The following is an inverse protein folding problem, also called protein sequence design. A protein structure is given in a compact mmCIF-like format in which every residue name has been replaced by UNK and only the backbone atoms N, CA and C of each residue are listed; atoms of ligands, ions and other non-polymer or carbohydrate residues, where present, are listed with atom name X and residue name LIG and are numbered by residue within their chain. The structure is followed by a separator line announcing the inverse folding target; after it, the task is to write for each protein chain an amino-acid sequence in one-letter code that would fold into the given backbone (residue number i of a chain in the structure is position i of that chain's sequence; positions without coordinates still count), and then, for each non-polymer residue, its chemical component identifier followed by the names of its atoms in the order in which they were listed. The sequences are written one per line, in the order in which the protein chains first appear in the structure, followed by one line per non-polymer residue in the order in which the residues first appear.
data_IF_901268768444
#
_entry.id   IF_901268768444
#
_cell.length_a   1.000
_cell.length_b   1.000
_cell.length_c   1.000
_cell.angle_alpha   90.00
_cell.angle_beta   90.00
_cell.angle_gamma   90.00
#
_symmetry.space_group_name_H-M   'P 1'
#
loop_
_entity.id
_entity.type
_entity.pdbx_description
1 polymer ?
#
# COMPACT_ATOMS: atom_id res chain seq x y z
N UNK A 1 -18.78 3.24 -8.09
CA UNK A 1 -18.52 4.24 -8.86
C UNK A 1 -16.96 3.73 -9.58
N UNK A 2 -16.79 3.63 -11.01
CA UNK A 2 -15.13 3.28 -11.38
C UNK A 2 -14.32 4.11 -11.04
N UNK A 3 -13.41 3.83 -10.47
CA UNK A 3 -12.39 4.57 -10.26
C UNK A 3 -11.15 4.36 -11.27
N UNK A 4 -10.62 5.42 -11.98
CA UNK A 4 -9.42 5.50 -12.32
C UNK A 4 -8.45 5.49 -11.95
N UNK A 5 -7.08 4.86 -12.37
CA UNK A 5 -5.90 4.14 -11.08
C UNK A 5 -4.97 4.68 -12.24
N UNK A 6 -4.11 5.32 -11.73
CA UNK A 6 -2.64 5.55 -11.80
C UNK A 6 -1.57 4.62 -11.98
N UNK A 7 -1.17 3.84 -12.76
CA UNK A 7 -0.34 2.52 -12.39
C UNK A 7 0.93 2.98 -11.92
N UNK A 8 1.47 4.29 -12.21
CA UNK A 8 2.80 4.45 -11.43
C UNK A 8 2.86 4.52 -9.87
N UNK A 9 1.55 5.23 -9.53
CA UNK A 9 0.98 5.26 -8.36
C UNK A 9 0.98 4.33 -7.15
N UNK A 10 0.22 3.53 -8.22
CA UNK A 10 -0.23 1.78 -7.81
C UNK A 10 1.11 1.08 -7.83
N UNK A 11 1.93 1.01 -8.91
CA UNK A 11 3.11 0.58 -8.42
C UNK A 11 3.99 0.95 -6.70
N UNK A 12 4.00 2.02 -6.96
CA UNK A 12 4.74 2.87 -5.95
C UNK A 12 3.95 2.14 -4.33
N UNK A 13 2.66 2.04 -4.19
CA UNK A 13 2.19 1.76 -3.46
C UNK A 13 2.03 0.59 -3.03
N UNK A 14 2.65 -0.36 -4.07
CA UNK A 14 2.42 -1.57 -3.88
C UNK A 14 3.62 -2.10 -3.48
N UNK A 15 4.64 -1.31 -3.60
CA UNK A 15 6.59 -1.54 -3.47
C UNK A 15 6.32 -0.80 -2.25
N UNK A 16 5.60 -0.08 -1.50
CA UNK A 16 5.89 0.40 0.07
C UNK A 16 5.17 -0.68 0.83
N UNK A 17 3.71 -1.40 0.81
CA UNK A 17 3.17 -2.23 1.49
C UNK A 17 3.18 -3.58 0.65
N UNK A 18 4.42 -4.21 0.28
CA UNK A 18 4.31 -5.37 -0.78
C UNK A 18 3.97 -6.35 0.08
N UNK A 19 4.41 -6.65 1.34
CA UNK A 19 3.55 -7.83 2.14
C UNK A 19 2.05 -7.92 2.19
N UNK A 20 1.85 -6.38 2.51
CA UNK A 20 -0.21 -6.54 2.92
C UNK A 20 -0.84 -7.06 1.33
N UNK A 21 -0.18 -6.23 0.29
CA UNK A 21 -0.45 -6.47 -1.01
C UNK A 21 -0.44 -8.01 -1.37
N UNK A 22 0.25 -8.71 -0.97
CA UNK A 22 0.87 -10.33 -1.10
C UNK A 22 -0.18 -10.94 -0.53
N UNK A 23 0.07 -10.78 0.82
CA UNK A 23 -1.31 -11.04 1.55
C UNK A 23 -2.63 -11.32 0.62
N UNK A 24 -3.00 -10.03 0.43
CA UNK A 24 -4.75 -9.80 -0.04
C UNK A 24 -4.58 -10.82 -0.95
N UNK A 25 -3.64 -10.79 -2.31
CA UNK A 25 -3.60 -11.13 -3.13
C UNK A 25 -3.60 -12.93 -3.47
N UNK A 26 -3.77 -13.56 -1.97
CA UNK A 26 -3.26 -14.78 -1.92
C UNK A 26 -4.50 -15.53 -1.21
N UNK A 27 -5.25 -14.52 -1.24
CA UNK A 27 -6.68 -14.78 -0.87
C UNK A 27 -7.85 -15.11 -2.34
N UNK A 28 -8.38 -16.62 -2.16
CA UNK A 28 -9.60 -16.59 -3.40
C UNK A 28 -10.85 -15.80 -2.63
N UNK A 29 -11.24 -15.77 -2.04
CA UNK A 29 -12.48 -15.10 -1.30
C UNK A 29 -11.81 -14.14 -0.06
N UNK A 30 -12.84 -12.68 -0.18
CA UNK A 30 -12.51 -11.25 0.85
C UNK A 30 -12.11 -11.76 1.85
N UNK A 31 -11.02 -11.52 2.74
CA UNK A 31 -10.52 -12.05 3.97
C UNK A 31 -10.18 -10.41 4.93
N UNK A 32 -10.31 -10.80 5.96
CA UNK A 32 -10.24 -9.99 7.34
C UNK A 32 -9.34 -9.17 7.12
N UNK A 33 -8.08 -9.57 6.49
CA UNK A 33 -6.23 -9.34 6.44
C UNK A 33 -5.80 -8.71 4.70
N UNK A 34 -7.21 -8.37 4.32
CA UNK A 34 -7.36 -7.29 2.90
C UNK A 34 -6.80 -6.20 2.35
N UNK A 35 -6.05 -5.57 2.02
CA UNK A 35 -5.78 -4.69 2.04
C UNK A 35 -7.52 -3.76 0.91
N UNK A 36 -8.00 -2.58 1.59
CA UNK A 36 -8.89 -2.24 0.68
C UNK A 36 -8.63 -1.50 -0.35
N UNK A 37 -8.07 -1.68 -1.82
CA UNK A 37 -7.24 -1.53 -3.11
C UNK A 37 -7.73 0.47 -2.75
N UNK A 38 -9.18 0.61 -3.20
CA UNK A 38 -9.84 1.75 -3.31
C UNK A 38 -9.41 2.71 -2.22
N UNK A 39 -9.61 2.52 -0.72
CA UNK A 39 -9.56 3.52 0.07
C UNK A 39 -7.89 3.29 0.34
N UNK A 40 -7.06 2.37 0.66
CA UNK A 40 -6.00 2.62 0.44
C UNK A 40 -4.85 3.42 -0.77
N UNK A 41 -5.85 3.71 -1.67
CA UNK A 41 -5.26 4.13 -2.64
C UNK A 41 -5.66 5.71 -2.90
N UNK A 42 -6.73 6.23 -2.40
CA UNK A 42 -7.02 7.28 -1.93
C UNK A 42 -6.12 8.46 -0.69
N UNK A 43 -6.52 7.37 0.45
CA UNK A 43 -5.68 7.55 1.37
C UNK A 43 -4.33 8.44 0.85
N UNK A 44 -3.25 7.20 0.17
CA UNK A 44 -2.41 7.07 -0.24
C UNK A 44 -1.78 8.47 -0.80
N UNK A 45 -2.88 8.89 -2.12
CA UNK A 45 -2.84 10.07 -2.46
C UNK A 45 -3.04 11.56 -1.92
N UNK A 46 -4.13 11.52 -0.88
CA UNK A 46 -4.54 12.44 0.70
C UNK A 46 -3.35 12.57 1.78
N UNK A 47 -2.28 11.78 1.96
CA UNK A 47 -1.20 12.26 3.17
C UNK A 47 0.04 11.35 2.83
N UNK A 48 0.27 10.87 1.49
CA UNK A 48 1.51 11.43 1.00
C UNK A 48 2.33 12.43 0.43
N UNK A 49 3.04 12.70 1.58
CA UNK A 49 3.61 13.77 1.16
C UNK A 49 5.12 13.84 0.32
N UNK A 50 5.32 15.03 -0.12
CA UNK A 50 6.84 14.96 -0.87
C UNK A 50 8.38 14.56 -0.33
N UNK A 51 8.21 13.18 -1.04
CA UNK A 51 9.84 12.46 -0.69
C UNK A 51 11.06 13.35 0.08
N UNK A 52 11.45 13.18 1.10
CA UNK A 52 12.22 13.94 1.46
C UNK A 52 13.88 13.96 0.98
N UNK A 53 14.21 14.16 0.75
CA UNK A 53 15.74 14.34 0.01
C UNK A 53 16.58 15.43 0.45
N UNK A 54 17.46 14.69 1.46
CA UNK A 54 18.21 15.45 2.75
C UNK A 54 19.35 16.13 1.56
N UNK A 55 20.02 15.73 0.47
CA UNK A 55 20.98 16.13 -0.49
C UNK A 55 20.31 18.16 -0.96
N UNK A 56 19.06 17.61 -1.91
CA UNK A 56 18.18 18.65 -2.39
C UNK A 56 17.93 20.12 -1.25
N UNK A 57 17.77 19.29 -0.10
CA UNK A 57 17.17 20.43 0.67
C UNK A 57 18.52 21.32 1.74
N UNK A 58 19.63 19.96 1.54
CA UNK A 58 21.34 21.14 2.07
C UNK A 58 20.96 21.91 0.89
N UNK A 59 21.30 21.61 -0.08
CA UNK A 59 21.58 22.67 -1.04
C UNK A 59 20.91 23.73 -1.39
N UNK A 60 20.04 23.38 -0.82
CA UNK A 60 18.62 24.90 -1.38
C UNK A 60 18.50 25.89 -0.44
N UNK A 61 18.45 24.56 0.81
CA UNK A 61 18.37 25.79 2.10
C UNK A 61 19.41 25.59 3.35
N UNK A 62 20.62 25.06 2.57
CA UNK A 62 21.82 25.38 4.01
C UNK A 62 22.88 25.68 3.44
N UNK A 63 23.72 25.09 2.38
CA UNK A 63 24.73 25.32 1.37
C UNK A 63 24.39 26.06 0.28
N UNK A 64 23.83 27.28 0.25
CA UNK A 64 23.72 28.36 -0.94
C UNK A 64 24.42 28.69 -1.47
N UNK A 65 25.35 28.67 -1.27
CA UNK A 65 26.50 29.60 -2.02
C UNK A 65 27.58 27.86 -2.91
N UNK A 66 26.83 26.64 -2.34
CA UNK A 66 27.50 25.48 -2.50
C UNK A 66 29.14 25.32 -2.99
N UNK A 67 29.72 25.32 -1.68
CA UNK A 67 31.10 25.44 -1.01
C UNK A 67 30.98 23.80 0.02
N UNK A 68 30.17 23.06 -0.01
CA UNK A 68 30.35 21.82 0.49
C UNK A 68 30.46 22.05 2.13
N UNK A 69 30.49 23.13 3.02
CA UNK A 69 30.77 23.47 4.18
C UNK A 69 29.60 24.08 4.44
N UNK A 70 29.40 24.58 5.91
CA UNK A 70 28.29 25.66 6.68
C UNK A 70 29.46 26.33 7.10
N UNK A 71 29.34 27.66 7.18
CA UNK A 71 29.62 28.82 7.86
C UNK A 71 28.72 29.21 8.74
N UNK A 72 28.89 30.64 9.35
CA UNK A 72 28.23 30.75 10.71
C UNK A 72 26.71 31.44 10.18
N UNK A 73 26.49 31.76 8.59
CA UNK A 73 25.20 32.62 7.69
C UNK A 73 24.63 31.03 7.88
N UNK A 74 25.12 30.04 7.26
CA UNK A 74 24.37 28.60 6.91
C UNK A 74 23.89 28.18 8.16
N UNK A 75 24.34 28.11 8.97
CA UNK A 75 23.95 27.72 10.58
C UNK A 75 22.97 27.97 11.17
N UNK A 76 22.93 29.61 10.59
CA UNK A 76 21.96 30.11 11.25
C UNK A 76 20.55 30.10 10.42
N UNK A 77 21.06 30.00 8.65
CA UNK A 77 19.65 29.79 8.15
C UNK A 77 19.04 28.59 8.37
N UNK A 78 19.97 27.50 8.50
CA UNK A 78 18.65 25.91 9.11
C UNK A 78 18.64 26.43 10.02
N UNK A 79 18.97 26.65 11.45
CA UNK A 79 17.94 26.89 12.18
C UNK A 79 16.57 27.73 12.19
N UNK A 80 17.44 28.84 11.33
CA UNK A 80 15.82 29.80 10.89
C UNK A 80 14.56 29.12 10.33
N UNK A 81 15.08 27.99 9.01
CA UNK A 81 14.35 27.20 8.53
C UNK A 81 13.66 25.84 9.27
N UNK A 82 14.21 25.30 10.56
CA UNK A 82 13.89 24.59 11.18
C UNK A 82 13.11 25.07 12.13
N UNK A 83 13.40 26.06 12.85
CA UNK A 83 12.45 26.59 13.87
C UNK A 83 10.97 27.51 13.20
N UNK A 84 11.05 28.47 12.11
CA UNK A 84 9.86 28.75 11.12
C UNK A 84 9.53 27.97 10.29
N UNK A 85 10.17 27.81 9.19
CA UNK A 85 9.27 26.73 8.38
C UNK A 85 8.79 25.62 9.09
N UNK A 86 9.58 24.91 9.74
CA UNK A 86 9.15 23.46 9.93
C UNK A 86 8.42 23.20 11.08
N UNK A 87 8.68 24.30 12.23
CA UNK A 87 8.23 24.67 13.40
C UNK A 87 8.81 23.27 14.56
N UNK A 88 10.21 23.05 14.33
CA UNK A 88 11.12 22.10 15.04
C UNK A 88 11.00 22.62 16.54
N UNK A 89 10.72 21.88 17.54
CA UNK A 89 10.74 22.39 19.18
C UNK A 89 12.11 22.55 19.21
N UNK A 90 11.80 23.36 20.24
CA UNK A 90 13.36 23.46 21.04
C UNK A 90 13.97 22.00 22.01
N UNK A 91 13.08 21.28 22.16
CA UNK A 91 13.21 19.95 23.08
C UNK A 91 13.71 19.48 22.65
N UNK A 92 13.26 19.01 21.12
CA UNK A 92 14.06 17.85 19.94
C UNK A 92 14.76 18.32 19.84
N UNK A 93 15.93 19.83 19.46
CA UNK A 93 16.81 20.11 19.10
C UNK A 93 18.11 19.73 20.37
N UNK A 94 17.74 20.26 21.39
CA UNK A 94 18.20 19.74 22.50
C UNK A 94 18.55 18.49 23.27
N UNK A 95 17.54 17.58 22.62
CA UNK A 95 17.44 16.34 22.54
C UNK A 95 18.71 15.75 21.70
N UNK A 96 18.79 15.77 20.25
CA UNK A 96 20.13 15.56 19.75
C UNK A 96 20.95 16.40 20.39
N UNK A 97 21.49 17.44 21.01
CA UNK A 97 22.46 18.02 21.46
C UNK A 97 23.17 16.80 22.60
N UNK A 98 22.42 16.77 23.97
CA UNK A 98 22.30 15.55 24.41
C UNK A 98 23.10 14.44 24.37
N UNK A 99 22.16 13.88 23.43
CA UNK A 99 22.64 12.66 22.45
C UNK A 99 24.02 12.86 21.69
N UNK A 100 24.50 13.76 21.35
CA UNK A 100 26.04 14.28 20.51
C UNK A 100 27.04 14.22 21.70
N UNK A 101 26.33 14.95 23.13
CA UNK A 101 27.75 15.34 24.03
C UNK A 101 27.84 13.86 25.00
N UNK A 102 26.62 13.09 24.83
CA UNK A 102 26.98 11.74 25.46
C UNK A 102 27.61 11.00 24.66
N UNK A 103 27.57 10.98 23.14
CA UNK A 103 28.52 9.94 22.25
C UNK A 103 30.01 10.41 22.44
N UNK A 104 30.34 11.87 22.76
CA UNK A 104 31.83 12.29 22.90
C UNK A 104 32.20 12.00 23.66
N UNK A 105 31.31 12.33 25.35
CA UNK A 105 31.86 11.73 26.37
C UNK A 105 32.54 10.52 26.81
N UNK A 106 31.35 9.32 26.13
CA UNK A 106 31.72 8.12 26.14
C UNK A 106 33.37 8.07 25.27
N UNK A 107 33.20 7.99 24.34
CA UNK A 107 34.04 8.23 23.26
C UNK A 107 35.42 8.69 23.85
N UNK A 108 35.91 9.55 25.08
CA UNK A 108 36.84 10.08 25.40
C UNK A 108 37.31 9.41 26.43
N UNK A 109 36.38 8.52 26.98
CA UNK A 109 36.43 7.90 28.46
C UNK A 109 37.00 6.27 28.23
N UNK A 110 36.71 6.21 27.10
CA UNK A 110 37.54 4.65 26.16
C UNK A 110 38.59 5.04 25.88
N UNK A 111 38.63 5.70 25.51
CA UNK A 111 40.68 6.09 25.17
C UNK A 111 41.20 6.60 26.39
N UNK A 112 40.66 7.33 27.53
CA UNK A 112 41.47 7.75 28.81
C UNK A 112 41.69 6.34 29.43
N UNK A 113 40.85 4.76 29.29
CA UNK A 113 40.90 4.04 29.72
C UNK A 113 41.98 3.23 29.02
N UNK A 114 41.95 3.25 27.80
CA UNK A 114 43.11 2.31 26.73
C UNK A 114 44.37 3.13 26.83
N UNK A 115 44.80 4.39 26.90
CA UNK A 115 45.99 5.10 27.74
C UNK A 115 46.43 4.91 29.17
N UNK A 116 45.43 4.23 30.00
CA UNK A 116 45.94 3.48 31.16
C UNK A 116 46.23 2.45 31.16
N UNK A 117 45.70 1.49 30.72
CA UNK A 117 45.99 0.53 30.29
C UNK A 117 47.59 0.50 29.53
N UNK A 118 47.69 0.82 28.11
CA UNK A 118 48.84 0.81 27.79
C UNK A 118 49.59 1.13 28.56
N UNK A 119 49.99 2.21 29.91
CA UNK A 119 50.67 2.70 30.45
C UNK A 119 51.11 1.70 31.57
N UNK A 120 50.08 0.55 32.13
CA UNK A 120 50.30 -0.29 33.09
C UNK A 120 50.70 -1.08 32.10
N UNK A 121 50.92 -1.67 31.48
CA UNK A 121 51.53 -2.71 30.34
C UNK A 121 52.98 -2.23 30.13
N UNK A 122 53.31 -1.12 30.07
CA UNK A 122 54.38 -0.48 30.08
C UNK A 122 55.64 -0.54 31.50
N UNK A 123 54.29 -0.23 32.29
CA UNK A 123 55.26 -0.36 33.72
C UNK A 123 55.31 -1.59 34.06
N UNK A 124 54.72 -2.45 33.62
CA UNK A 124 54.73 -3.97 34.15
C UNK A 124 56.01 -4.33 33.37
N UNK A 125 56.61 -4.23 32.22
CA UNK A 125 57.46 -4.33 31.07
C UNK A 125 58.68 -3.85 31.81
N UNK A 126 58.76 -2.00 32.40
CA UNK A 126 60.46 -1.38 33.20
C UNK A 126 60.30 -2.29 34.45
N UNK A 127 59.20 -3.21 34.67
CA UNK A 127 59.47 -3.75 36.18
C UNK A 127 59.97 -5.03 36.43
N UNK A 128 60.14 -5.79 35.18
CA UNK A 128 60.64 -6.89 34.45
C UNK A 128 62.30 -6.71 34.08
N UNK A 129 62.52 -5.42 33.86
CA UNK A 129 64.21 -4.58 33.20
C UNK A 129 64.69 -4.61 34.87
N UNK A 130 64.40 -4.20 35.50
CA UNK A 130 65.21 -3.58 36.51
C UNK A 130 65.89 -4.54 37.87
N UNK A 131 65.24 -5.83 37.89
CA UNK A 131 65.34 -7.00 38.49
C UNK A 131 66.67 -7.90 37.75
N UNK A 132 67.26 -7.96 36.76
CA UNK A 132 68.00 -8.40 36.29
C UNK A 132 69.60 -8.01 36.14
N UNK A 133 69.86 -7.04 37.17
CA UNK A 133 71.47 -6.53 37.20
C UNK A 133 71.21 -6.18 38.44
N UNK A 134 71.79 -7.34 39.41
CA UNK A 134 72.64 -7.26 40.76
C UNK A 134 72.72 -8.44 41.62
N UNK A 135 73.79 -8.90 40.64
CA UNK A 135 74.85 -9.97 41.73
C UNK A 135 75.94 -10.16 41.36
N UNK A 136 76.89 -9.74 42.00
CA UNK A 136 77.84 -10.12 42.60
C UNK A 136 79.19 -9.66 43.26
N UNK A 137 79.84 -9.95 44.57
CA UNK A 137 81.59 -9.10 44.94
C UNK A 137 81.07 -8.26 45.67
N UNK A 138 81.14 -8.65 46.67
CA UNK A 138 82.23 -9.03 48.12
C UNK A 138 83.23 -7.15 48.15
N UNK A 139 83.40 -7.00 49.84
CA UNK A 139 84.51 -6.87 51.01
C UNK A 139 84.79 -5.29 51.00
N UNK A 140 84.79 -5.44 51.90
CA UNK A 140 86.11 -4.49 52.80
C UNK A 140 85.18 -2.99 52.85
N UNK A 141 85.12 -2.63 54.28
CA UNK A 141 85.66 -1.46 55.29
C UNK A 141 85.80 -0.47 55.10
N UNK A 142 85.81 0.15 56.53
CA UNK A 142 86.44 1.80 56.45
C UNK A 142 85.26 3.10 56.40
N UNK A 143 85.34 3.94 57.67
CA UNK A 143 85.21 5.24 58.53
C UNK A 143 84.62 6.12 57.31
N UNK A 144 84.04 7.43 57.21
CA UNK A 144 83.60 8.05 58.60
C UNK A 144 82.83 9.44 58.01
N UNK A 145 82.03 10.07 59.06
CA UNK A 145 81.27 11.69 59.67
C UNK A 145 81.20 11.76 58.46
N UNK A 146 79.62 12.63 58.21
CA UNK A 146 79.20 13.67 58.97
C UNK A 146 77.71 13.86 59.02
N UNK A 147 77.01 14.72 60.53
CA UNK A 147 76.08 15.56 59.96
C UNK A 147 75.70 17.10 59.79
N UNK A 148 75.47 17.86 60.15
CA UNK A 148 73.61 17.74 61.17
C UNK A 148 73.07 18.43 59.66
N UNK A 149 71.86 19.01 59.58
CA UNK A 149 70.91 19.44 60.75
C UNK A 149 69.33 19.71 60.42
N UNK A 150 68.52 19.24 61.70
CA UNK A 150 67.30 20.20 61.67
C UNK A 150 66.66 20.42 61.43
N UNK A 151 65.37 19.53 61.83
CA UNK A 151 64.22 19.86 62.37
C UNK A 151 63.14 20.77 62.10
N UNK A 152 61.96 21.47 62.53
CA UNK A 152 61.02 20.91 63.58
C UNK A 152 59.46 21.04 62.97
N UNK A 153 58.77 19.78 63.59
CA UNK A 153 57.81 19.77 64.41
C UNK A 153 56.86 20.95 64.14
N UNK A 154 55.71 20.96 64.01
CA UNK A 154 54.27 21.55 65.24
C UNK A 154 53.55 20.55 64.69
N UNK A 155 52.24 19.64 65.38
CA UNK A 155 51.26 19.10 65.67
C UNK A 155 50.19 19.90 66.10
N UNK A 156 48.61 19.01 65.81
CA UNK A 156 47.53 19.26 66.81
C UNK A 156 46.49 19.98 65.81
N UNK A 157 45.20 19.88 65.78
CA UNK A 157 44.60 18.62 66.17
C UNK A 157 42.84 18.93 65.45
N UNK A 158 42.00 18.22 64.61
CA UNK A 158 41.15 17.68 64.68
C UNK A 158 40.24 17.66 65.04
N UNK A 159 38.88 17.88 64.54
CA UNK A 159 38.26 17.36 64.46
C UNK A 159 36.63 17.43 63.23
N UNK A 160 36.24 16.28 63.27
CA UNK A 160 35.25 15.48 61.69
C UNK A 160 33.97 16.46 61.82
N UNK A 161 33.31 16.77 61.01
CA UNK A 161 32.60 16.41 59.95
C UNK A 161 32.16 16.28 58.49
N UNK A 162 31.38 15.38 58.03
CA UNK A 162 31.28 14.73 56.85
C UNK A 162 30.42 15.86 56.17
N UNK A 163 30.85 16.45 54.83
CA UNK A 163 29.49 16.54 53.49
C UNK A 163 30.43 16.54 52.64
N UNK A 164 30.09 16.14 51.21
CA UNK A 164 29.98 16.04 50.07
C UNK A 164 30.89 17.10 49.12
N UNK A 165 31.81 16.12 48.40
CA UNK A 165 32.44 16.61 47.89
C UNK A 165 31.72 17.18 45.95
N UNK A 166 31.22 18.06 45.95
CA UNK A 166 30.84 18.46 45.03
C UNK A 166 32.27 18.55 43.92
N UNK A 167 32.52 18.03 43.09
CA UNK A 167 33.83 17.92 42.13
C UNK A 167 33.59 18.58 41.00
N UNK A 168 34.70 19.45 40.64
CA UNK A 168 33.85 20.99 39.61
C UNK A 168 34.61 20.97 38.53
N UNK A 169 33.53 20.64 37.19
CA UNK A 169 33.89 20.94 36.03
C UNK A 169 32.82 20.60 35.29
N UNK A 170 32.25 21.77 35.51
CA UNK A 170 31.14 22.38 34.02
C UNK A 170 31.02 23.44 33.66
N UNK A 171 32.07 24.16 32.80
CA UNK A 171 32.20 25.69 32.72
C UNK A 171 33.08 25.39 31.07
N UNK A 172 34.22 25.04 31.16
CA UNK A 172 35.93 24.81 30.47
C UNK A 172 35.25 24.49 28.91
N UNK A 173 34.23 24.10 28.57
CA UNK A 173 34.61 23.55 27.08
C UNK A 173 34.32 24.36 25.82
N UNK A 174 33.49 25.43 26.08
CA UNK A 174 33.36 26.71 25.06
C UNK A 174 33.87 28.30 26.08
N UNK A 175 35.21 28.12 26.41
CA UNK A 175 35.52 29.39 25.96
C UNK A 175 37.30 29.72 25.86
N UNK A 176 37.65 28.67 24.70
CA UNK A 176 38.38 28.49 24.07
C UNK A 176 38.41 28.92 22.21
N UNK A 177 37.17 29.18 21.88
CA UNK A 177 36.72 30.12 20.57
C UNK A 177 37.26 31.55 20.66
N UNK A 178 38.24 31.76 20.56
CA UNK A 178 38.57 33.26 20.38
C UNK A 178 38.14 33.68 18.76
N UNK A 179 37.28 34.96 18.60
CA UNK A 179 36.77 34.89 17.26
C UNK A 179 38.47 35.76 16.50
N UNK A 180 38.86 35.37 15.42
CA UNK A 180 39.65 35.93 14.93
C UNK A 180 39.66 36.97 15.26
N UNK A 181 40.28 37.91 14.85
CA UNK A 181 39.91 39.38 14.80
C UNK A 181 39.32 39.47 13.07
N UNK A 182 38.99 39.19 12.28
CA UNK A 182 38.61 39.76 10.76
C UNK A 182 38.00 41.00 10.66
N UNK A 183 38.62 42.16 10.37
CA UNK A 183 38.31 43.55 10.20
C UNK A 183 36.97 43.73 9.48
N UNK A 184 36.08 42.95 10.20
CA UNK A 184 34.72 43.10 10.12
C UNK A 184 33.64 43.22 11.22
N UNK A 185 32.76 44.13 11.39
CA UNK A 185 32.47 44.90 12.71
C UNK A 185 31.52 43.97 13.73
N UNK A 186 32.09 44.48 14.73
CA UNK A 186 31.00 43.56 16.16
C UNK A 186 29.72 43.33 15.92
N UNK A 187 30.00 41.92 16.21
CA UNK A 187 28.27 41.36 16.09
C UNK A 187 28.00 41.88 17.04
N UNK A 188 27.82 42.65 18.29
CA UNK A 188 27.36 42.79 19.52
C UNK A 188 25.91 43.55 19.03
N UNK A 189 25.55 43.70 17.77
CA UNK A 189 24.25 44.42 17.85
C UNK A 189 23.17 43.78 17.40
N UNK A 190 23.25 42.32 17.65
CA UNK A 190 21.75 41.16 17.12
C UNK A 190 22.11 40.84 18.60
N UNK A 191 22.43 40.54 19.42
CA UNK A 191 21.96 40.20 20.58
C UNK A 191 20.91 40.46 21.87
N UNK A 192 20.72 41.35 21.40
CA UNK A 192 18.95 41.69 22.00
C UNK A 192 17.67 41.64 21.21
N UNK A 193 17.02 40.86 21.43
CA UNK A 193 15.84 39.82 21.26
C UNK A 193 16.12 38.75 20.31
N UNK A 194 15.68 37.54 20.81
CA UNK A 194 14.86 36.60 20.47
C UNK A 194 14.73 35.49 21.22
N UNK A 195 13.53 35.05 21.35
CA UNK A 195 13.20 33.22 21.62
C UNK A 195 14.38 32.12 21.05
N UNK A 196 15.13 32.41 19.46
CA UNK A 196 15.86 32.14 18.36
C UNK A 196 17.04 32.26 19.20
N UNK A 197 17.88 32.78 19.96
CA UNK A 197 19.30 32.82 20.36
C UNK A 197 19.45 31.40 21.14
N UNK A 198 18.63 30.79 21.70
CA UNK A 198 18.76 29.58 22.18
C UNK A 198 18.47 28.30 21.17
N UNK A 199 17.55 28.26 20.45
CA UNK A 199 17.90 27.41 19.29
C UNK A 199 19.16 27.41 18.26
N UNK A 200 19.43 28.44 18.00
CA UNK A 200 20.73 28.43 17.16
C UNK A 200 21.51 28.00 18.00
N UNK A 201 21.94 28.07 19.22
CA UNK A 201 22.73 27.77 20.08
C UNK A 201 22.78 26.10 20.22
N UNK A 202 21.83 25.34 20.43
CA UNK A 202 21.48 24.29 20.44
C UNK A 202 21.75 23.72 18.96
N UNK A 203 21.42 23.93 18.08
CA UNK A 203 21.70 23.88 16.11
C UNK A 203 23.15 23.44 16.13
N UNK A 204 23.76 24.39 16.88
CA UNK A 204 25.22 24.72 16.58
C UNK A 204 25.70 23.79 17.47
N UNK A 205 25.60 23.30 18.31
CA UNK A 205 26.13 22.66 19.30
C UNK A 205 25.66 21.20 19.11
N UNK A 206 24.56 20.72 18.23
CA UNK A 206 24.61 19.60 17.52
C UNK A 206 25.91 19.37 16.33
N UNK A 207 25.78 20.33 15.55
CA UNK A 207 26.67 20.34 14.61
C UNK A 207 28.58 20.05 14.78
N UNK A 208 28.58 21.44 15.67
CA UNK A 208 29.95 21.17 15.82
C UNK A 208 30.54 19.85 16.74
N UNK A 209 29.10 19.39 17.52
CA UNK A 209 29.36 18.09 18.68
C UNK A 209 29.68 17.10 17.60
N UNK A 210 29.27 16.91 16.45
CA UNK A 210 29.15 15.85 15.54
C UNK A 210 30.48 16.21 14.45
N UNK A 211 30.97 17.10 14.27
CA UNK A 211 32.34 17.79 13.79
C UNK A 211 33.23 17.23 13.98
N UNK A 212 33.71 17.61 16.24
CA UNK A 212 34.26 17.09 17.00
C UNK A 212 34.59 15.42 17.22
N UNK A 213 33.84 15.63 17.05
CA UNK A 213 33.29 13.61 16.66
C UNK A 213 33.85 13.17 16.07
N UNK A 214 33.39 13.32 14.28
CA UNK A 214 34.37 13.05 13.15
C UNK A 214 35.45 13.40 13.28
N UNK A 215 36.25 14.98 13.84
CA UNK A 215 37.63 14.60 13.93
C UNK A 215 38.80 13.80 14.91
N UNK A 216 37.81 13.42 15.45
CA UNK A 216 38.59 12.59 16.76
C UNK A 216 38.73 11.30 16.64
N UNK A 217 37.43 11.24 15.74
CA UNK A 217 37.54 9.40 15.55
C UNK A 217 38.31 9.34 13.63
N UNK A 218 38.21 10.40 12.84
CA UNK A 218 38.91 9.87 12.43
C UNK A 218 40.67 10.27 11.96
N UNK A 219 41.06 11.30 13.04
CA UNK A 219 42.60 11.07 13.73
C UNK A 219 43.08 10.22 13.74
N UNK A 220 42.41 8.99 14.44
CA UNK A 220 43.00 7.88 15.09
C UNK A 220 43.07 6.88 14.03
N UNK A 221 41.95 6.68 13.02
CA UNK A 221 42.46 5.81 11.55
C UNK A 221 43.39 6.54 10.87
N UNK A 222 43.41 7.76 10.45
CA UNK A 222 44.02 8.66 9.35
C UNK A 222 45.24 9.29 10.20
N UNK A 223 46.50 8.97 10.82
CA UNK A 223 47.23 9.97 11.46
C UNK A 223 47.57 11.54 10.01
N UNK A 224 47.28 11.74 9.13
CA UNK A 224 47.35 12.35 7.93
C UNK A 224 46.59 13.22 7.54
N UNK A 225 45.23 13.04 8.33
CA UNK A 225 43.54 13.64 8.56
C UNK A 225 43.62 14.95 9.10
N UNK A 226 43.54 15.89 7.99
CA UNK A 226 43.63 17.12 8.49
C UNK A 226 41.99 17.48 9.02
N UNK A 227 42.28 17.97 10.82
CA UNK A 227 40.57 18.34 10.87
C UNK A 227 39.82 19.37 10.38
N UNK A 228 38.82 19.10 10.22
CA UNK A 228 37.80 20.04 9.60
C UNK A 228 37.76 21.04 10.48
N UNK A 229 37.09 22.48 9.81
CA UNK A 229 36.92 23.21 10.75
C UNK A 229 35.42 24.03 10.55
N UNK A 230 34.43 23.89 9.84
CA UNK A 230 33.39 23.49 9.25
C UNK A 230 32.71 21.88 9.10
N UNK A 231 31.30 22.45 9.56
CA UNK A 231 30.58 21.39 8.92
C UNK A 231 30.40 21.18 7.71
N UNK A 232 30.03 19.90 7.42
CA UNK A 232 29.42 19.58 5.79
C UNK A 232 27.98 19.01 6.26
N UNK A 233 27.47 18.70 4.71
CA UNK A 233 26.31 17.68 4.58
C UNK A 233 26.12 16.29 5.72
N UNK A 234 27.50 15.61 5.53
CA UNK A 234 27.41 14.50 6.49
C UNK A 234 27.55 14.83 7.84
N UNK A 235 28.13 16.27 8.80
CA UNK A 235 27.43 16.25 10.05
C UNK A 235 25.83 16.91 10.44
N UNK A 236 25.40 17.06 9.18
CA UNK A 236 23.98 17.97 8.96
C UNK A 236 22.66 16.10 9.03
N UNK A 237 23.17 15.49 7.98
CA UNK A 237 22.86 14.07 8.33
C UNK A 237 23.01 13.39 9.47
N UNK A 238 24.28 13.14 10.40
CA UNK A 238 24.85 12.21 10.77
C UNK A 238 24.63 12.36 12.20
N UNK A 239 24.47 14.23 12.54
CA UNK A 239 23.99 14.59 13.89
C UNK A 239 22.55 14.51 13.98
N UNK A 240 21.59 13.81 13.03
CA UNK A 240 20.48 13.21 13.41
C UNK A 240 19.33 14.74 13.02
N UNK A 241 19.96 15.75 12.52
CA UNK A 241 19.12 17.16 11.83
C UNK A 241 18.69 17.01 10.78
N UNK A 242 18.52 16.52 10.00
CA UNK A 242 18.30 15.85 8.53
C UNK A 242 16.86 15.61 8.91
N UNK A 243 17.00 13.74 9.72
CA UNK A 243 15.85 12.87 10.10
C UNK A 243 14.80 13.88 11.11
N UNK A 244 15.05 14.70 11.69
CA UNK A 244 13.99 15.96 12.32
C UNK A 244 13.45 16.77 11.65
N UNK A 245 14.23 17.23 10.10
CA UNK A 245 13.83 17.81 9.50
C UNK A 245 12.82 17.61 8.55
N UNK A 246 13.44 15.92 8.15
CA UNK A 246 12.37 14.72 7.28
C UNK A 246 11.09 14.79 8.13
N UNK A 247 10.51 14.55 9.72
CA UNK A 247 9.98 14.23 9.85
C UNK A 247 8.91 15.35 9.84
N UNK A 248 8.78 16.46 9.20
CA UNK A 248 8.13 17.76 9.11
C UNK A 248 8.04 18.07 7.52
N UNK A 249 9.18 18.14 6.88
CA UNK A 249 8.92 18.34 5.61
C UNK A 249 7.95 17.30 4.83
N UNK A 250 7.78 15.54 5.18
CA UNK A 250 7.48 14.89 4.71
C UNK A 250 5.80 15.45 4.93
N UNK A 251 5.30 15.90 5.97
CA UNK A 251 3.65 16.43 6.53
C UNK A 251 3.84 17.82 5.77
N UNK A 252 4.35 18.65 5.55
CA UNK A 252 4.03 19.92 5.45
C UNK A 252 3.93 20.22 3.91
N UNK A 253 4.15 19.29 2.89
CA UNK A 253 4.35 19.32 1.45
C UNK A 253 3.33 18.10 0.75
N UNK A 254 2.03 18.56 0.44
CA UNK A 254 0.96 17.56 -0.08
C UNK A 254 1.95 17.07 -1.53
N UNK A 255 2.49 16.09 -1.83
CA UNK A 255 2.78 15.55 -3.26
C UNK A 255 1.64 16.07 -4.42
N UNK A 256 0.04 15.03 -3.49
CA UNK A 256 -0.62 15.21 -5.09
C UNK A 256 -2.06 15.83 -4.69
N UNK A 257 -2.34 16.61 -5.69
CA UNK A 257 -3.77 17.44 -5.57
C UNK A 257 -4.50 16.59 -5.04
N UNK A 258 -5.47 16.82 -4.46
CA UNK A 258 -7.20 16.46 -4.17
C UNK A 258 -8.47 17.33 -3.36
N UNK A 259 -9.60 17.05 -3.98
CA UNK A 259 -10.60 17.64 -3.52
C UNK A 259 -11.58 17.23 -2.37
N UNK A 260 -11.64 17.10 -1.44
CA UNK A 260 -12.60 16.57 -0.81
C UNK A 260 -14.43 16.92 -1.31
N UNK A 261 -15.17 16.01 -1.97
CA UNK A 261 -16.17 16.52 -2.06
C UNK A 261 -17.16 16.22 -1.18
N UNK A 262 -18.69 16.89 -1.23
CA UNK A 262 -19.85 16.72 -0.59
C UNK A 262 -19.95 15.74 -0.64
N UNK A 263 -20.80 15.22 0.83
CA UNK A 263 -21.04 13.68 0.87
C UNK A 263 -22.55 14.02 1.31
N UNK A 264 -23.39 15.40 1.04
CA UNK A 264 -24.38 15.88 1.19
C UNK A 264 -25.65 14.68 0.47
N UNK A 265 -25.01 14.50 -1.14
CA UNK A 265 -25.73 13.67 -2.37
C UNK A 265 -25.94 12.20 -2.26
N UNK A 266 -24.86 11.78 -1.06
CA UNK A 266 -25.05 10.38 -0.61
C UNK A 266 -25.85 9.64 0.46
N UNK A 267 -26.72 8.66 0.82
CA UNK A 267 -26.81 8.25 1.97
C UNK A 267 -26.70 6.47 1.94
N UNK A 268 -26.03 6.21 2.78
CA UNK A 268 -25.08 5.09 3.42
C UNK A 268 -25.63 4.73 4.69
N UNK A 269 -26.41 3.63 4.31
CA UNK A 269 -26.99 3.54 5.99
C UNK A 269 -26.98 1.57 6.06
N UNK A 270 -26.78 1.64 7.46
CA UNK A 270 -26.20 -0.21 7.73
C UNK A 270 -27.72 -0.63 8.41
N UNK A 271 -28.82 -1.46 7.81
CA UNK A 271 -29.71 -1.84 8.30
C UNK A 271 -29.67 -2.84 9.10
N UNK A 272 -29.72 -2.82 10.70
CA UNK A 272 -29.87 -3.98 11.15
C UNK A 272 -31.53 -4.16 11.72
N UNK A 273 -31.45 -5.04 12.75
CA UNK A 273 -32.86 -5.93 13.14
C UNK A 273 -33.40 -4.79 14.24
N UNK A 274 -33.25 -3.65 14.53
CA UNK A 274 -33.86 -2.30 15.31
C UNK A 274 -34.62 -1.51 14.54
N UNK A 275 -36.38 -1.85 14.93
CA UNK A 275 -36.98 -1.25 14.02
C UNK A 275 -37.06 0.52 14.26
N UNK A 276 -36.59 0.89 15.56
CA UNK A 276 -37.15 2.23 15.73
C UNK A 276 -36.11 3.27 15.19
N UNK A 277 -34.77 2.49 15.05
CA UNK A 277 -33.38 3.09 14.15
C UNK A 277 -33.41 2.70 13.17
N UNK A 278 -34.27 1.67 12.07
CA UNK A 278 -33.90 1.66 10.95
C UNK A 278 -35.17 2.92 10.53
N UNK A 279 -36.13 3.15 11.23
CA UNK A 279 -37.30 3.95 11.43
C UNK A 279 -36.53 5.53 10.98
N UNK A 280 -36.07 5.63 11.71
CA UNK A 280 -35.06 6.86 11.43
C UNK A 280 -34.13 7.22 11.04
N UNK A 281 -33.46 5.89 10.15
CA UNK A 281 -32.46 6.29 9.08
C UNK A 281 -33.47 6.61 8.04
N UNK A 282 -34.88 5.84 7.63
CA UNK A 282 -35.56 5.48 6.31
C UNK A 282 -36.44 7.00 6.54
N UNK A 283 -36.47 8.29 7.77
CA UNK A 283 -37.06 9.31 7.44
C UNK A 283 -35.79 10.15 6.94
N UNK A 284 -34.76 10.23 7.41
CA UNK A 284 -33.97 11.03 7.15
C UNK A 284 -33.74 11.31 5.55
N UNK A 285 -33.53 9.43 5.01
CA UNK A 285 -33.64 9.54 3.46
C UNK A 285 -34.95 10.07 3.00
N UNK A 286 -35.87 9.79 3.33
CA UNK A 286 -37.02 10.66 2.74
C UNK A 286 -36.94 11.93 2.94
N UNK A 287 -36.58 13.00 3.89
CA UNK A 287 -35.88 14.19 4.51
C UNK A 287 -34.65 14.60 3.38
N UNK A 288 -33.51 13.92 3.28
CA UNK A 288 -32.61 14.58 2.50
C UNK A 288 -32.78 14.15 0.74
N UNK A 289 -33.56 13.30 0.56
CA UNK A 289 -33.48 12.73 -0.82
C UNK A 289 -31.88 12.94 -1.74
N UNK A 290 -31.26 12.67 -1.00
CA UNK A 290 -30.27 12.00 -1.94
C UNK A 290 -29.89 11.06 -2.51
N UNK A 291 -29.06 11.86 -4.03
CA UNK A 291 -29.31 10.69 -5.28
C UNK A 291 -28.47 9.51 -5.41
N UNK A 292 -27.94 9.27 -4.53
CA UNK A 292 -27.52 7.85 -3.79
C UNK A 292 -27.85 6.96 -2.72
N UNK A 293 -28.82 6.60 -2.80
CA UNK A 293 -28.81 5.71 -1.51
C UNK A 293 -28.41 4.58 -1.63
N UNK A 294 -27.69 3.64 -0.93
CA UNK A 294 -27.04 2.30 -0.22
C UNK A 294 -27.58 2.14 1.39
N UNK A 295 -28.25 1.09 0.92
CA UNK A 295 -28.46 0.38 2.22
C UNK A 295 -28.10 -0.88 2.06
N UNK A 296 -27.24 -1.16 3.31
CA UNK A 296 -26.88 -2.56 3.04
C UNK A 296 -27.46 -2.87 4.45
N UNK A 297 -27.75 -4.69 3.83
CA UNK A 297 -28.42 -5.40 5.00
C UNK A 297 -27.36 -5.76 6.21
N UNK A 298 -27.72 -6.00 7.59
CA UNK A 298 -26.75 -6.09 8.61
C UNK A 298 -28.00 -6.68 9.74
N UNK A 299 -28.57 -7.43 9.12
CA UNK A 299 -29.89 -7.85 9.55
C UNK A 299 -29.37 -9.35 10.19
N UNK A 300 -30.02 -9.94 11.21
CA UNK A 300 -29.85 -11.37 11.55
C UNK A 300 -30.36 -12.13 10.29
N UNK A 301 -29.34 -12.48 9.72
CA UNK A 301 -29.39 -13.94 8.26
C UNK A 301 -30.59 -15.00 8.16
N UNK A 302 -30.82 -15.46 9.60
CA UNK A 302 -31.62 -16.46 9.95
C UNK A 302 -32.85 -16.36 10.13
N UNK A 303 -32.62 -15.17 10.87
CA UNK A 303 -33.96 -14.91 11.80
C UNK A 303 -34.19 -13.11 11.78
N UNK A 304 -34.38 -12.41 10.35
CA UNK A 304 -34.79 -11.11 10.27
C UNK A 304 -35.89 -10.70 11.45
N UNK A 305 -35.91 -9.50 11.58
CA UNK A 305 -36.89 -9.18 12.24
C UNK A 305 -37.87 -8.49 10.63
N UNK A 306 -38.64 -9.50 11.00
CA UNK A 306 -40.22 -9.39 9.99
C UNK A 306 -40.64 -7.67 9.71
N UNK A 307 -40.74 -7.17 11.00
CA UNK A 307 -41.17 -5.91 10.72
C UNK A 307 -40.33 -5.14 10.11
N UNK A 308 -39.14 -4.72 10.23
CA UNK A 308 -37.71 -4.25 9.37
C UNK A 308 -38.13 -4.06 7.97
N UNK A 309 -38.00 -5.90 7.93
CA UNK A 309 -38.21 -6.24 6.51
C UNK A 309 -39.33 -5.45 5.62
N UNK A 310 -40.70 -5.73 6.70
CA UNK A 310 -42.07 -4.84 6.24
C UNK A 310 -41.86 -2.88 5.90
N UNK A 311 -40.99 -2.81 6.80
CA UNK A 311 -40.84 -1.31 7.22
C UNK A 311 -40.31 -0.67 5.76
N UNK A 312 -39.11 -1.77 5.11
CA UNK A 312 -38.48 -1.32 4.09
C UNK A 312 -39.32 -1.45 2.60
N UNK A 313 -39.59 -2.91 2.86
CA UNK A 313 -40.71 -3.10 1.44
C UNK A 313 -41.56 -1.39 1.59
N UNK A 314 -42.57 -1.09 2.34
CA UNK A 314 -43.01 0.38 2.53
C UNK A 314 -42.46 1.44 2.32
N UNK A 315 -41.20 1.46 2.62
CA UNK A 315 -40.07 2.38 1.84
C UNK A 315 -39.81 2.46 0.74
N UNK A 316 -39.58 0.95 -0.28
CA UNK A 316 -39.31 1.70 -1.58
C UNK A 316 -40.53 1.23 -2.19
N UNK A 317 -41.51 0.58 -1.64
CA UNK A 317 -42.89 1.17 -2.35
C UNK A 317 -43.45 2.46 -2.53
N UNK A 318 -42.99 3.14 -1.55
CA UNK A 318 -43.34 4.96 -1.23
C UNK A 318 -42.57 5.44 -2.07
N UNK A 319 -40.80 5.19 -2.00
CA UNK A 319 -39.62 5.66 -2.62
C UNK A 319 -39.71 6.10 -4.27
N UNK A 320 -39.60 4.35 -4.49
CA UNK A 320 -40.01 4.18 -5.69
C UNK A 320 -40.81 3.49 -6.36
N UNK A 321 -42.29 4.41 -6.33
CA UNK A 321 -43.75 3.85 -6.77
C UNK A 321 -43.64 3.06 -8.10
N UNK A 322 -42.51 3.00 -8.74
CA UNK A 322 -42.60 3.07 -10.85
C UNK A 322 -41.64 1.95 -10.38
N UNK A 323 -41.94 0.15 -10.02
CA UNK A 323 -41.00 -0.83 -10.31
C UNK A 323 -40.56 -0.52 -11.45
N UNK A 324 -38.87 -1.05 -11.44
CA UNK A 324 -37.91 -1.42 -12.40
C UNK A 324 -38.72 -2.23 -13.44
N UNK A 325 -38.23 -2.22 -14.91
CA UNK A 325 -38.10 -3.12 -15.74
C UNK A 325 -38.24 -4.19 -15.30
N UNK A 326 -36.31 -4.13 -14.63
CA UNK A 326 -35.99 -5.68 -14.03
C UNK A 326 -36.44 -6.24 -13.16
N UNK A 327 -37.29 -5.70 -11.99
CA UNK A 327 -38.15 -6.20 -11.14
C UNK A 327 -39.12 -7.22 -11.63
N UNK A 328 -39.08 -8.59 -11.09
CA UNK A 328 -40.00 -9.45 -11.21
C UNK A 328 -41.74 -8.97 -10.99
N UNK A 329 -42.65 -9.45 -11.07
CA UNK A 329 -43.74 -9.41 -11.14
C UNK A 329 -44.03 -9.68 -9.58
N UNK A 330 -45.16 -9.52 -8.88
CA UNK A 330 -45.07 -9.58 -7.76
C UNK A 330 -45.73 -11.33 -7.19
N UNK A 331 -44.91 -11.65 -6.22
CA UNK A 331 -44.82 -12.53 -5.95
C UNK A 331 -43.44 -13.88 -5.97
N UNK A 332 -43.36 -13.82 -7.53
CA UNK A 332 -42.42 -14.24 -8.42
C UNK A 332 -41.02 -14.12 -8.01
N UNK A 333 -40.35 -15.19 -7.61
CA UNK A 333 -39.10 -15.63 -7.67
C UNK A 333 -38.10 -15.48 -8.22
N UNK A 334 -36.62 -15.43 -8.65
CA UNK A 334 -35.54 -15.77 -9.41
C UNK A 334 -35.29 -17.61 -8.95
N UNK A 335 -36.12 -18.25 -9.89
CA UNK A 335 -35.36 -19.57 -9.46
C UNK A 335 -34.14 -20.42 -8.97
N UNK A 336 -33.40 -19.41 -10.33
CA UNK A 336 -32.12 -20.11 -10.57
C UNK A 336 -31.45 -18.97 -9.88
N UNK A 337 -30.35 -19.22 -9.06
CA UNK A 337 -28.97 -18.36 -8.74
C UNK A 337 -28.00 -18.22 -9.65
N UNK A 338 -27.82 -18.89 -10.64
CA UNK A 338 -26.90 -19.16 -12.02
C UNK A 338 -27.37 -19.76 -13.45
N UNK A 339 -26.77 -19.37 -14.28
CA UNK A 339 -26.70 -19.47 -15.53
C UNK A 339 -27.10 -21.28 -15.89
N UNK A 340 -26.08 -21.38 -15.51
CA UNK A 340 -25.96 -22.91 -15.34
C UNK A 340 -27.21 -23.81 -15.12
N UNK A 341 -27.81 -23.62 -13.88
CA UNK A 341 -29.07 -24.28 -13.86
C UNK A 341 -30.15 -23.61 -14.27
N UNK A 342 -30.06 -22.51 -14.93
CA UNK A 342 -31.39 -21.93 -15.49
C UNK A 342 -31.10 -22.98 -16.67
N UNK A 343 -30.13 -23.21 -17.71
CA UNK A 343 -29.53 -23.45 -18.60
C UNK A 343 -30.09 -24.93 -18.93
N UNK A 344 -29.63 -25.98 -17.73
CA UNK A 344 -30.02 -27.17 -16.95
C UNK A 344 -31.74 -27.33 -17.24
N UNK A 345 -32.01 -26.51 -17.12
CA UNK A 345 -33.40 -26.54 -16.52
C UNK A 345 -34.55 -26.53 -18.06
N UNK A 346 -33.82 -25.30 -18.90
CA UNK A 346 -34.22 -25.03 -19.99
C UNK A 346 -33.80 -26.59 -21.02
N UNK A 347 -32.87 -27.30 -20.50
CA UNK A 347 -32.09 -28.34 -21.80
C UNK A 347 -33.08 -29.55 -21.10
N UNK A 348 -33.24 -29.59 -20.23
CA UNK A 348 -34.46 -30.93 -19.47
C UNK A 348 -36.14 -30.59 -19.95
N UNK A 349 -36.53 -29.23 -20.41
CA UNK A 349 -38.06 -29.28 -20.43
C UNK A 349 -37.82 -29.28 -21.80
N UNK A 350 -36.61 -28.62 -22.69
CA UNK A 350 -36.76 -29.31 -24.16
C UNK A 350 -36.45 -30.82 -24.43
N UNK A 351 -36.27 -31.35 -23.50
CA UNK A 351 -35.65 -33.47 -23.53
C UNK A 351 -37.08 -33.20 -23.38
N UNK A 352 -37.73 -33.32 -22.48
CA UNK A 352 -38.74 -33.71 -21.69
C UNK A 352 -39.86 -33.81 -23.07
N UNK A 353 -39.77 -32.63 -23.79
CA UNK A 353 -41.07 -32.15 -24.80
C UNK A 353 -40.55 -32.69 -26.05
N UNK A 354 -39.56 -32.76 -26.72
CA UNK A 354 -38.93 -33.79 -27.58
C UNK A 354 -39.28 -35.51 -27.41
N UNK A 355 -38.98 -36.10 -26.30
CA UNK A 355 -39.38 -37.07 -25.80
C UNK A 355 -41.08 -37.41 -26.09
N UNK A 356 -41.92 -36.50 -25.14
CA UNK A 356 -43.30 -36.13 -25.91
C UNK A 356 -43.99 -36.63 -26.82
N UNK A 357 -43.62 -35.51 -27.67
CA UNK A 357 -43.61 -35.23 -29.24
C UNK A 357 -42.86 -36.82 -29.75
N UNK A 358 -41.76 -37.56 -30.04
CA UNK A 358 -41.52 -38.93 -30.38
C UNK A 358 -42.80 -39.80 -30.00
N UNK A 359 -43.09 -39.79 -28.66
CA UNK A 359 -44.07 -40.49 -28.26
C UNK A 359 -45.74 -40.36 -29.12
N UNK A 360 -45.90 -39.09 -29.29
CA UNK A 360 -47.11 -38.78 -29.99
C UNK A 360 -46.72 -39.13 -31.41
N UNK A 361 -45.47 -39.21 -32.14
CA UNK A 361 -45.29 -39.08 -33.29
C UNK A 361 -45.70 -40.62 -33.62
N UNK A 362 -44.95 -41.32 -32.72
CA UNK A 362 -44.98 -42.71 -32.82
C UNK A 362 -46.45 -43.90 -33.00
N UNK A 363 -46.97 -43.11 -31.95
CA UNK A 363 -48.87 -43.85 -31.82
C UNK A 363 -49.43 -43.28 -32.73
N UNK A 364 -49.13 -42.10 -33.56
CA UNK A 364 -49.72 -41.64 -34.81
C UNK A 364 -49.32 -42.81 -36.03
N UNK A 365 -48.27 -42.94 -36.38
CA UNK A 365 -47.05 -43.75 -36.76
C UNK A 365 -47.52 -45.49 -36.71
N UNK A 366 -48.09 -45.88 -35.71
CA UNK A 366 -48.58 -47.39 -35.35
C UNK A 366 -50.10 -47.24 -35.70
N UNK A 367 -50.94 -46.09 -35.35
CA UNK A 367 -52.26 -46.20 -36.02
C UNK A 367 -52.70 -45.94 -37.37
N UNK A 368 -51.92 -45.32 -37.92
CA UNK A 368 -51.59 -45.59 -39.42
C UNK A 368 -51.39 -46.89 -40.46
N UNK A 369 -50.16 -47.15 -39.60
CA UNK A 369 -49.92 -48.53 -40.06
C UNK A 369 -51.13 -49.48 -39.81
N UNK A 370 -51.35 -49.71 -38.55
CA UNK A 370 -52.41 -50.79 -38.31
C UNK A 370 -53.45 -50.16 -38.60
N UNK A 371 -54.29 -49.02 -39.48
CA UNK A 371 -54.90 -48.59 -40.53
C UNK A 371 -54.80 -49.48 -41.70
N UNK A 372 -53.58 -49.05 -42.43
CA UNK A 372 -52.83 -49.90 -43.62
C UNK A 372 -53.25 -50.98 -43.76
N UNK A 373 -52.91 -52.07 -42.39
CA UNK A 373 -53.20 -53.87 -42.29
C UNK A 373 -53.95 -54.21 -42.41
N UNK A 374 -54.94 -53.28 -41.70
CA UNK A 374 -56.42 -53.36 -41.59
C UNK A 374 -56.87 -53.36 -43.38
N UNK A 375 -56.69 -52.95 -43.85
CA UNK A 375 -56.95 -52.08 -45.22
C UNK A 375 -56.77 -53.27 -46.22
N UNK A 376 -55.45 -53.97 -45.79
CA UNK A 376 -55.00 -54.75 -46.90
C UNK A 376 -55.79 -55.86 -46.62
N UNK A 377 -56.20 -56.91 -45.23
CA UNK A 377 -56.61 -57.55 -44.66
C UNK A 377 -57.93 -57.66 -45.29
N UNK A 378 -58.82 -56.73 -45.49
CA UNK A 378 -59.73 -56.83 -46.06
C UNK A 378 -59.65 -56.79 -47.60
N UNK A 379 -59.28 -55.80 -48.05
CA UNK A 379 -58.89 -56.01 -49.85
C UNK A 379 -58.55 -57.28 -50.43
N UNK A 380 -57.96 -58.47 -49.31
CA UNK A 380 -57.45 -59.60 -49.59
C UNK A 380 -58.75 -60.32 -49.17
N UNK A 381 -59.18 -60.24 -48.50
CA UNK A 381 -60.68 -60.81 -47.91
C UNK A 381 -61.41 -60.94 -49.11
N UNK A 382 -62.07 -59.43 -49.83
CA UNK A 382 -62.57 -59.50 -50.74
C UNK A 382 -62.03 -59.58 -52.14
N UNK A 383 -61.34 -60.11 -52.65
CA UNK A 383 -60.25 -60.77 -53.38
C UNK A 383 -59.93 -62.17 -53.22
N UNK A 384 -60.28 -62.87 -52.04
CA UNK A 384 -60.45 -63.90 -51.89
C UNK A 384 -62.07 -64.68 -52.10
N UNK A 385 -62.71 -63.82 -52.02
CA UNK A 385 -64.86 -63.85 -52.59
C UNK A 385 -64.38 -64.03 -54.02
N UNK A 386 -63.69 -63.32 -54.70
CA UNK A 386 -64.13 -63.15 -56.43
C UNK A 386 -63.46 -64.12 -57.35
N UNK A 387 -62.32 -65.15 -56.18
CA UNK A 387 -61.98 -65.77 -57.05
C UNK A 387 -62.48 -67.54 -56.83
N UNK A 388 -63.45 -67.69 -56.58
CA UNK A 388 -64.51 -68.63 -56.45
C UNK A 388 -65.42 -69.32 -57.34
N UNK A 389 -65.60 -68.73 -58.77
CA UNK A 389 -66.14 -68.21 -59.89
C UNK A 389 -65.91 -68.14 -60.86
N UNK A 390 -65.88 -69.45 -61.88
CA UNK A 390 -66.26 -69.21 -63.32
C UNK A 390 -64.68 -69.38 -64.58
N UNK A 391 -64.90 -70.80 -64.78
CA UNK A 391 -63.98 -70.85 -65.96
C UNK A 391 -64.55 -70.70 -67.88
N UNK A 392 -63.69 -70.37 -68.08
CA UNK A 392 -63.40 -70.34 -70.00
C UNK A 392 -64.51 -70.13 -70.54
N UNK A 393 -64.39 -69.94 -72.20
CA UNK A 393 -63.10 -70.10 -72.91
C UNK A 393 -62.89 -69.19 -74.04
N UNK A 394 -61.74 -68.86 -74.85
CA UNK A 394 -61.27 -68.11 -76.03
C UNK A 394 -62.47 -68.08 -77.16
N UNK A 395 -61.37 -66.65 -77.53
CA UNK A 395 -61.50 -66.54 -79.08
C UNK A 395 -59.92 -65.06 -79.39
N UNK A 396 -59.50 -65.65 -80.78
CA UNK A 396 -58.22 -64.83 -81.50
C UNK A 396 -58.31 -63.91 -82.03
N UNK A 397 -57.70 -62.88 -82.42
CA UNK A 397 -57.08 -62.15 -83.25
C UNK A 397 -55.95 -60.91 -83.04
N UNK A 398 -54.62 -60.96 -82.94
CA UNK A 398 -53.68 -61.16 -84.27
C UNK A 398 -53.75 -59.59 -84.76
N UNK A 399 -52.28 -59.60 -84.78
CA UNK A 399 -51.31 -58.37 -85.56
C UNK A 399 -50.76 -57.17 -84.70
N UNK A 400 -50.25 -56.56 -84.45
CA UNK A 400 -48.78 -56.39 -85.11
C UNK A 400 -49.16 -54.18 -85.43
N UNK A 401 -47.53 -54.18 -84.97
CA UNK A 401 -46.21 -53.28 -85.85
C UNK A 401 -45.73 -52.06 -84.96
N UNK A 402 -44.91 -52.10 -84.72
CA UNK A 402 -43.17 -51.42 -84.96
C UNK A 402 -43.21 -49.94 -84.44
N UNK A 403 -42.66 -49.03 -84.17
CA UNK A 403 -41.35 -48.60 -84.51
C UNK A 403 -40.77 -47.54 -83.27
N UNK A 404 -39.64 -47.84 -82.60
CA UNK A 404 -38.01 -46.72 -82.98
C UNK A 404 -38.10 -45.74 -82.61
N UNK A 405 -37.40 -45.49 -82.05
CA UNK A 405 -35.74 -44.22 -81.99
C UNK A 405 -35.63 -44.00 -80.50
N UNK A 406 -34.28 -44.40 -79.75
CA UNK A 406 -33.17 -43.61 -79.92
C UNK A 406 -33.13 -42.62 -79.40
N UNK A 407 -32.67 -41.93 -78.42
CA UNK A 407 -30.93 -41.63 -78.27
C UNK A 407 -30.53 -41.06 -76.88
N UNK A 408 -29.98 -40.96 -75.86
CA UNK A 408 -28.11 -40.63 -76.09
C UNK A 408 -28.79 -38.86 -75.91
N UNK A 409 -27.98 -38.23 -74.71
CA UNK A 409 -26.72 -38.75 -73.52
C UNK A 409 -25.98 -37.71 -73.35
N UNK A 410 -25.24 -38.19 -71.96
CA UNK A 410 -24.15 -37.90 -71.22
C UNK A 410 -24.46 -35.69 -70.54
N UNK A 411 -23.78 -35.66 -69.76
CA UNK A 411 -22.39 -35.28 -69.28
C UNK A 411 -22.38 -35.05 -67.81
N UNK A 412 -20.97 -35.49 -67.36
CA UNK A 412 -20.33 -34.97 -65.94
C UNK A 412 -19.71 -34.16 -65.49
N UNK A 413 -19.82 -33.61 -64.51
CA UNK A 413 -18.58 -33.11 -63.76
C UNK A 413 -18.17 -32.94 -62.69
N UNK A 414 -17.34 -33.68 -61.96
CA UNK A 414 -16.14 -32.83 -60.49
C UNK A 414 -16.65 -32.31 -59.69
N UNK A 415 -16.03 -32.47 -58.67
CA UNK A 415 -15.89 -31.51 -57.53
C UNK A 415 -14.62 -30.64 -57.62
N UNK A 416 -14.51 -29.77 -56.75
CA UNK A 416 -13.25 -29.19 -55.78
C UNK A 416 -13.58 -28.85 -54.38
N UNK A 417 -12.31 -29.22 -53.53
CA UNK A 417 -12.44 -28.75 -52.72
C UNK A 417 -12.11 -27.35 -52.64
N UNK A 418 -11.69 -26.40 -50.90
CA UNK A 418 -10.84 -25.68 -50.45
C UNK A 418 -11.21 -24.72 -49.02
N UNK A 419 -10.75 -24.23 -48.53
CA UNK A 419 -10.02 -23.37 -47.93
C UNK A 419 -11.11 -22.10 -47.05
N UNK A 420 -10.67 -21.91 -45.61
CA UNK A 420 -10.08 -20.67 -45.10
C UNK A 420 -11.24 -19.23 -44.95
N UNK A 421 -11.43 -18.80 -44.09
CA UNK A 421 -10.67 -17.36 -43.48
C UNK A 421 -11.93 -16.42 -43.21
N UNK A 422 -12.54 -16.16 -41.86
CA UNK A 422 -12.48 -15.32 -41.32
C UNK A 422 -13.47 -13.77 -41.71
N UNK A 423 -13.76 -12.97 -40.49
CA UNK A 423 -14.08 -11.85 -40.77
C UNK A 423 -15.63 -11.21 -40.59
N UNK A 424 -16.12 -10.47 -39.65
CA UNK A 424 -16.82 -9.16 -39.60
C UNK A 424 -17.81 -9.19 -39.58
N UNK A 425 -18.64 -8.98 -38.48
CA UNK A 425 -19.67 -7.43 -38.34
C UNK A 425 -20.41 -7.00 -39.57
N UNK A 426 -21.69 -6.00 -39.05
CA UNK A 426 -22.31 -5.15 -39.50
C UNK A 426 -23.59 -5.31 -38.47
N UNK A 427 -24.38 -4.39 -37.65
CA UNK A 427 -24.39 -2.84 -37.91
C UNK A 427 -24.98 -2.74 -38.43
N UNK A 428 -26.64 -2.55 -37.82
CA UNK A 428 -27.66 -1.87 -38.28
C UNK A 428 -27.98 -0.81 -37.00
N UNK A 429 -27.93 0.47 -36.98
CA UNK A 429 -28.35 2.04 -37.28
C UNK A 429 -29.76 2.16 -36.88
N UNK A 430 -29.58 3.34 -36.03
CA UNK A 430 -30.74 3.90 -35.25
C UNK A 430 -31.08 4.60 -36.16
N UNK A 431 -32.51 5.55 -35.99
CA UNK A 431 -32.59 6.96 -36.50
C UNK A 431 -34.00 7.43 -35.89
N UNK A 432 -34.31 8.50 -35.69
CA UNK A 432 -34.76 9.26 -33.88
C UNK A 432 -36.23 9.85 -34.39
N UNK A 433 -36.80 10.54 -33.46
CA UNK A 433 -37.98 11.23 -33.27
C UNK A 433 -37.52 11.87 -31.40
N UNK A 434 -37.79 12.84 -30.79
CA UNK A 434 -37.61 14.36 -31.51
C UNK A 434 -38.41 15.13 -30.63
N UNK A 435 -37.99 16.16 -30.11
CA UNK A 435 -37.93 17.00 -29.34
C UNK A 435 -39.38 18.18 -29.59
N UNK A 436 -40.14 17.91 -28.16
CA UNK A 436 -40.97 19.03 -27.79
C UNK A 436 -41.07 19.84 -26.99
N UNK A 437 -41.08 21.37 -26.27
CA UNK A 437 -41.09 21.52 -25.35
C UNK A 437 -42.33 22.37 -24.81
N UNK A 438 -42.44 22.69 -23.88
CA UNK A 438 -43.65 23.64 -23.35
C UNK A 438 -44.01 22.72 -22.06
N UNK A 439 -44.41 23.20 -20.22
CA UNK A 439 -44.01 24.88 -19.42
C UNK A 439 -43.68 24.19 -18.18
#
# INVERSE_FOLDING_TARGET
MPHMIDKDIMNELQKKWEYEFNVTSSNRFRSSNDMQYTFTYFYYLMHEGIPYNATEFFKEHVDTNQDDTMDDYEIRNLANVMLNKYKISQEKVNELSRNVTKKMNDLKKSETMNDLKKSETINDLKKTNDETTRTEMKDSKVESTSNPTSTTTTSSKLNHTLSNSTSPFGSSYFSSWRPRSSSYGSWGSYDTYSSFKDYLKAVRSVLFGHLNYTNLVMSQYDPNYKARTRPTFEDFVNSGLSDVVKTKVHKSEQRFSYTLEDLSEVGFHMIRDDYDKVGEQLDELTRKRPKFICLNDDMNQTTPNIQVVELLHNFYRWYFPKPSQFELPEGEENPFLYIDQLQQYHDMQRYSKYAYDGVIVTAICFICCCGLILQRCIVSRMNKKSSSGRSTPQQQQHSGVVSFTSSATSTDHQLPSQQQGSLHTTSHKSHPYGENEEV
#
